data_IF_277669735161
#
_entry.id   IF_277669735161
#
_cell.length_a   1.000
_cell.length_b   1.000
_cell.length_c   1.000
_cell.angle_alpha   90.00
_cell.angle_beta   90.00
_cell.angle_gamma   90.00
#
_symmetry.space_group_name_H-M   'P 1'
#
loop_
_entity.id
_entity.type
_entity.pdbx_description
1 polymer ?
#
# COMPACT_ATOMS: atom_id res chain seq x y z
N UNK A 1 -11.93 25.36 6.25
CA UNK A 1 -12.98 24.92 5.21
C UNK A 1 -13.31 23.58 5.79
N UNK A 2 -14.57 22.79 4.91
CA UNK A 2 -14.73 21.22 5.73
C UNK A 2 -14.10 20.53 5.10
N UNK A 3 -13.38 20.80 3.74
CA UNK A 3 -12.41 19.77 2.87
C UNK A 3 -10.96 19.89 3.76
N UNK A 4 -10.63 20.78 4.41
CA UNK A 4 -9.30 20.85 4.89
C UNK A 4 -9.11 20.27 6.24
N UNK A 5 -10.33 19.89 6.31
CA UNK A 5 -10.67 19.05 8.00
C UNK A 5 -10.79 17.87 7.70
N UNK A 6 -11.20 17.54 6.05
CA UNK A 6 -11.18 16.01 6.05
C UNK A 6 -9.64 14.71 5.36
N UNK A 7 -8.90 16.26 5.02
CA UNK A 7 -7.62 15.83 4.31
C UNK A 7 -6.50 15.72 5.43
N UNK A 8 -6.47 13.86 6.00
CA UNK A 8 -5.41 13.69 6.84
C UNK A 8 -4.21 13.52 6.22
N UNK A 9 -3.71 13.35 4.67
CA UNK A 9 -2.46 13.16 3.96
C UNK A 9 -2.30 13.32 2.83
N UNK A 10 -1.18 14.07 2.12
CA UNK A 10 -1.00 13.92 0.66
C UNK A 10 -0.14 13.13 0.39
N UNK A 11 -0.26 12.20 -0.34
CA UNK A 11 0.54 11.53 -0.80
C UNK A 11 0.70 11.95 -2.52
N UNK A 12 2.31 12.07 -2.65
CA UNK A 12 2.78 12.37 -3.47
C UNK A 12 3.44 11.17 -4.39
N UNK A 13 2.69 10.03 -4.89
CA UNK A 13 3.17 9.07 -5.80
C UNK A 13 2.95 7.91 -5.23
N UNK A 14 3.21 7.01 -5.83
CA UNK A 14 2.85 5.18 -5.28
C UNK A 14 3.58 4.16 -6.05
N UNK A 15 4.63 3.51 -5.72
CA UNK A 15 5.13 2.54 -6.09
C UNK A 15 6.54 3.20 -6.92
N UNK A 16 6.65 4.62 -6.90
CA UNK A 16 7.83 5.04 -8.40
C UNK A 16 8.50 4.75 -8.00
N UNK A 17 9.37 4.30 -6.78
CA UNK A 17 10.50 3.88 -6.31
C UNK A 17 10.70 2.19 -6.56
N UNK A 18 9.99 1.40 -6.29
CA UNK A 18 9.35 0.14 -6.66
C UNK A 18 10.14 -0.03 -7.84
N UNK A 19 8.68 0.78 -9.12
CA UNK A 19 9.13 0.76 -10.40
C UNK A 19 10.18 1.30 -11.02
N UNK A 20 11.29 1.59 -10.73
CA UNK A 20 12.13 2.41 -11.03
C UNK A 20 13.62 0.91 -10.55
N UNK A 21 12.95 0.02 -9.73
CA UNK A 21 13.85 -0.60 -9.27
C UNK A 21 14.55 -1.92 -10.04
N UNK A 22 15.46 -2.68 -10.25
CA UNK A 22 15.80 -4.14 -10.72
C UNK A 22 14.52 -4.92 -10.98
N UNK A 23 13.91 -5.12 -9.69
CA UNK A 23 12.48 -6.05 -8.99
C UNK A 23 11.43 -5.61 -10.28
N UNK A 24 10.76 -3.98 -10.34
CA UNK A 24 9.70 -3.73 -10.70
C UNK A 24 10.31 -3.51 -12.27
N UNK A 25 11.21 -3.69 -12.82
CA UNK A 25 11.73 -3.69 -13.90
C UNK A 25 11.86 -4.76 -15.08
N UNK A 26 12.08 -6.22 -13.85
CA UNK A 26 12.10 -7.61 -14.09
C UNK A 26 10.64 -7.79 -14.22
N UNK A 27 9.61 -7.34 -12.75
CA UNK A 27 8.03 -7.76 -13.48
C UNK A 27 7.26 -6.41 -14.03
N UNK A 28 7.71 -6.00 -15.12
CA UNK A 28 7.38 -5.41 -16.06
C UNK A 28 5.89 -4.34 -15.25
N UNK A 29 6.48 -3.69 -14.00
CA UNK A 29 5.39 -3.25 -12.88
C UNK A 29 5.34 -1.88 -13.71
N UNK A 30 5.59 -1.08 -14.51
CA UNK A 30 5.33 -0.03 -15.43
C UNK A 30 6.74 1.15 -14.92
N UNK A 31 6.33 1.95 -15.36
CA UNK A 31 6.59 3.45 -15.09
C UNK A 31 7.12 3.78 -13.68
N UNK A 32 8.87 3.93 -13.37
CA UNK A 32 8.98 4.86 -11.90
C UNK A 32 9.70 5.95 -11.96
N UNK A 33 9.98 6.57 -11.08
CA UNK A 33 10.54 7.35 -10.92
C UNK A 33 12.18 7.79 -9.76
N UNK A 34 12.91 8.77 -10.19
CA UNK A 34 14.28 8.71 -9.44
C UNK A 34 13.52 9.35 -8.04
N UNK A 35 14.69 8.99 -7.24
CA UNK A 35 14.38 9.95 -5.71
C UNK A 35 14.04 10.99 -5.88
N UNK A 36 15.01 11.72 -6.62
CA UNK A 36 15.18 13.37 -6.95
C UNK A 36 14.27 13.95 -7.46
N UNK A 37 13.46 13.31 -8.43
CA UNK A 37 12.21 13.35 -9.41
C UNK A 37 11.38 13.36 -8.08
N UNK A 38 11.10 12.81 -7.31
CA UNK A 38 9.95 13.02 -6.08
C UNK A 38 10.25 13.73 -5.58
N UNK A 39 11.56 13.69 -4.55
CA UNK A 39 11.64 15.05 -4.15
C UNK A 39 10.83 16.61 -4.43
N UNK A 40 11.20 16.74 -6.14
CA UNK A 40 10.74 17.72 -6.38
C UNK A 40 9.75 17.96 -6.69
N UNK A 41 8.71 16.97 -6.81
CA UNK A 41 7.32 16.80 -7.00
C UNK A 41 6.83 17.21 -5.82
N UNK A 42 7.38 16.26 -4.49
CA UNK A 42 7.16 16.96 -3.30
C UNK A 42 6.76 18.28 -3.03
N UNK A 43 8.31 19.20 -2.94
CA UNK A 43 8.45 20.61 -3.10
C UNK A 43 7.17 21.26 -4.12
N UNK A 44 7.03 20.74 -5.11
CA UNK A 44 6.20 21.59 -5.95
C UNK A 44 4.52 21.25 -5.65
N UNK A 45 4.35 20.44 -5.07
CA UNK A 45 2.74 20.51 -4.06
C UNK A 45 2.58 21.50 -2.68
N UNK A 46 3.88 20.74 -2.18
CA UNK A 46 4.36 21.63 -0.65
C UNK A 46 3.79 23.47 -0.96
N UNK A 47 4.72 23.78 -2.63
CA UNK A 47 4.32 25.23 -2.85
C UNK A 47 3.16 25.65 -3.16
N UNK A 48 2.26 24.71 -3.70
CA UNK A 48 0.62 24.82 -4.23
C UNK A 48 -0.15 24.51 -3.69
N UNK A 49 0.18 24.46 -2.57
CA UNK A 49 -1.28 23.91 -0.97
C UNK A 49 -0.43 25.29 0.03
N UNK A 50 0.86 25.95 -0.15
CA UNK A 50 0.94 26.79 1.05
C UNK A 50 0.55 27.73 1.73
N UNK A 51 -0.57 28.70 0.67
CA UNK A 51 -1.63 29.23 0.91
C UNK A 51 -3.12 28.63 0.94
N UNK A 52 -2.80 27.82 0.76
CA UNK A 52 -4.75 27.10 0.76
C UNK A 52 -4.48 26.35 2.37
N UNK A 53 -6.57 26.32 2.11
CA UNK A 53 -6.17 25.71 3.96
C UNK A 53 -5.51 24.05 4.18
N UNK A 54 -4.86 23.59 3.29
CA UNK A 54 -4.03 22.04 2.74
C UNK A 54 -2.59 22.36 3.47
N UNK A 55 -1.87 24.00 4.10
CA UNK A 55 -0.48 24.16 3.77
C UNK A 55 -0.14 23.24 5.56
N UNK A 56 -1.02 22.75 6.25
CA UNK A 56 -0.24 21.79 7.50
C UNK A 56 -0.70 20.50 7.18
N UNK A 57 -0.87 19.77 6.06
CA UNK A 57 -1.63 19.15 6.05
C UNK A 57 0.09 17.66 5.69
N UNK A 58 0.10 16.59 6.31
CA UNK A 58 1.30 15.96 6.34
C UNK A 58 1.66 15.25 5.10
N UNK A 59 2.68 15.28 4.24
CA UNK A 59 3.08 14.67 2.87
C UNK A 59 4.00 13.33 3.11
N UNK A 60 3.34 12.46 1.88
CA UNK A 60 3.29 11.49 2.17
C UNK A 60 4.27 10.96 0.40
N UNK A 61 4.64 9.60 0.75
CA UNK A 61 4.55 8.94 -0.60
C UNK A 61 4.43 7.59 -0.19
N UNK A 62 3.95 6.66 -1.23
CA UNK A 62 3.70 5.12 -1.12
C UNK A 62 4.45 4.60 -1.64
N UNK A 63 4.88 3.56 -1.12
CA UNK A 63 5.60 2.17 -1.85
C UNK A 63 5.96 1.14 -1.20
N UNK A 64 6.44 0.00 -1.69
CA UNK A 64 6.81 -0.90 -1.10
C UNK A 64 8.05 -1.41 0.19
N UNK A 65 8.21 -2.20 0.74
CA UNK A 65 9.20 -2.38 1.49
C UNK A 65 10.39 -2.26 0.87
N UNK A 66 10.33 -3.04 -0.15
CA UNK A 66 11.71 -3.40 -0.60
C UNK A 66 12.21 -2.17 -1.07
N UNK A 67 11.69 -0.84 -1.59
CA UNK A 67 12.18 0.39 -2.42
C UNK A 67 12.45 0.70 -0.33
N UNK A 68 11.41 1.18 0.74
CA UNK A 68 12.26 1.71 1.39
C UNK A 68 13.38 1.20 2.15
N UNK A 69 13.88 -0.20 2.11
CA UNK A 69 15.19 -0.58 2.63
C UNK A 69 15.94 -0.08 1.65
N UNK A 70 15.84 0.05 0.46
CA UNK A 70 17.04 0.72 -0.42
C UNK A 70 17.80 1.73 0.04
N UNK A 71 18.64 2.10 0.73
CA UNK A 71 19.84 3.14 0.91
C UNK A 71 19.49 4.34 -0.10
N UNK A 72 19.64 4.01 -1.39
CA UNK A 72 19.97 5.38 -2.38
C UNK A 72 18.27 5.64 -2.48
N UNK A 73 17.30 5.35 -1.71
CA UNK A 73 15.82 6.21 -1.83
C UNK A 73 15.63 7.07 -0.46
N UNK A 74 17.07 7.21 0.40
CA UNK A 74 16.71 7.91 1.71
C UNK A 74 16.30 9.71 1.43
N UNK A 75 16.82 9.96 0.43
CA UNK A 75 15.91 11.59 -0.28
C UNK A 75 14.64 11.21 -0.50
N UNK A 76 14.17 11.02 -0.65
CA UNK A 76 12.33 10.32 -0.47
C UNK A 76 11.86 10.52 0.75
N UNK A 77 12.68 9.49 1.88
CA UNK A 77 12.44 9.18 3.25
C UNK A 77 12.73 10.79 3.98
N UNK A 78 13.73 11.30 3.53
CA UNK A 78 13.98 12.72 4.57
C UNK A 78 12.84 13.69 3.89
N UNK A 79 12.41 13.85 2.53
CA UNK A 79 11.49 14.86 2.36
C UNK A 79 9.88 14.88 2.78
N UNK A 80 9.46 13.43 3.20
CA UNK A 80 7.97 13.17 3.62
C UNK A 80 7.79 13.48 5.30
N UNK A 81 6.61 13.59 5.48
CA UNK A 81 6.75 13.33 6.75
C UNK A 81 6.40 12.02 7.50
N UNK A 82 5.51 11.61 6.10
CA UNK A 82 5.12 9.63 6.74
C UNK A 82 5.40 8.88 5.19
N UNK A 83 5.50 7.40 5.85
CA UNK A 83 5.79 6.58 4.56
C UNK A 83 4.60 5.94 4.38
N UNK A 84 4.43 5.65 3.26
CA UNK A 84 2.80 4.83 2.73
C UNK A 84 3.39 3.02 3.00
N UNK A 85 3.09 2.00 3.14
CA UNK A 85 3.46 1.09 2.93
C UNK A 85 2.45 0.71 2.11
N UNK A 86 2.93 -0.14 1.02
CA UNK A 86 2.30 -0.67 0.09
C UNK A 86 2.64 -1.93 0.06
N UNK A 87 1.69 -3.32 0.38
CA UNK A 87 2.91 -4.74 0.85
C UNK A 87 1.51 -5.84 0.81
N UNK A 88 1.78 -6.62 -0.20
CA UNK A 88 1.08 -7.80 -0.39
C UNK A 88 1.87 -8.78 -0.08
N UNK A 89 1.89 -9.82 0.91
CA UNK A 89 2.68 -11.50 0.97
C UNK A 89 2.08 -12.16 -0.29
N UNK A 90 0.66 -11.59 -0.46
CA UNK A 90 0.47 -12.76 -1.63
C UNK A 90 1.65 -12.99 -3.00
N UNK A 91 2.22 -11.41 -3.17
CA UNK A 91 3.24 -11.28 -4.70
C UNK A 91 4.50 -11.78 -3.73
N UNK A 92 4.92 -12.02 -2.26
CA UNK A 92 6.49 -11.96 -2.18
C UNK A 92 6.74 -13.90 -2.42
N UNK A 93 6.55 -14.30 -3.61
CA UNK A 93 6.94 -15.24 -4.54
C UNK A 93 7.69 -16.05 -4.71
N UNK A 94 8.82 -15.40 -3.93
CA UNK A 94 10.34 -16.00 -3.76
C UNK A 94 10.73 -16.35 -2.44
N UNK A 95 9.15 -16.53 -1.40
CA UNK A 95 9.14 -16.80 -0.01
C UNK A 95 8.10 -17.47 0.05
N UNK A 96 7.98 -18.55 1.29
CA UNK A 96 7.32 -19.04 1.43
C UNK A 96 5.83 -18.33 1.53
N UNK A 97 4.95 -17.92 0.49
CA UNK A 97 3.83 -17.56 0.99
C UNK A 97 2.10 -17.80 1.03
N UNK A 98 2.11 -18.63 1.93
CA UNK A 98 1.28 -19.47 1.95
C UNK A 98 0.57 -18.88 2.63
N UNK A 99 -1.06 -18.81 3.23
CA UNK A 99 -2.51 -17.91 3.66
C UNK A 99 -1.68 -18.18 5.52
N UNK A 100 -1.25 -19.58 5.45
CA UNK A 100 -0.46 -19.71 6.97
C UNK A 100 0.95 -18.54 7.54
N UNK A 101 1.63 -18.20 6.04
CA UNK A 101 2.97 -17.32 6.23
C UNK A 101 2.68 -16.06 5.89
N UNK A 102 1.52 -15.78 5.62
CA UNK A 102 0.99 -14.23 5.49
C UNK A 102 1.04 -13.58 6.59
N UNK A 103 0.60 -13.65 7.69
CA UNK A 103 0.78 -12.66 8.84
C UNK A 103 2.42 -12.20 9.13
N UNK A 104 2.93 -13.31 8.98
CA UNK A 104 4.80 -12.90 9.32
C UNK A 104 4.82 -12.71 8.39
N UNK A 105 4.86 -12.60 7.04
CA UNK A 105 5.46 -11.82 5.71
C UNK A 105 5.05 -10.56 5.98
N UNK A 106 3.53 -10.12 6.22
CA UNK A 106 3.16 -8.70 6.62
C UNK A 106 4.16 -7.92 7.57
N UNK A 107 4.02 -8.62 8.84
CA UNK A 107 4.76 -7.87 10.00
C UNK A 107 6.24 -7.59 10.10
N UNK A 108 6.81 -8.78 9.13
CA UNK A 108 8.01 -8.30 9.01
C UNK A 108 8.35 -7.06 7.93
N UNK A 109 7.81 -7.49 6.76
CA UNK A 109 7.67 -6.17 6.04
C UNK A 109 7.37 -4.80 6.67
N UNK A 110 6.50 -4.46 7.38
CA UNK A 110 6.16 -3.23 8.11
C UNK A 110 7.18 -2.55 9.00
N UNK A 111 7.95 -4.14 9.80
CA UNK A 111 8.97 -3.73 10.20
C UNK A 111 10.12 -3.28 9.99
N UNK A 112 10.72 -4.01 8.41
CA UNK A 112 11.08 -3.28 7.99
C UNK A 112 11.38 -1.81 7.10
N UNK A 113 9.75 -1.42 6.89
CA UNK A 113 9.36 -0.12 6.35
C UNK A 113 9.52 1.15 8.07
N UNK A 114 9.32 0.80 9.06
CA UNK A 114 9.62 1.19 10.28
C UNK A 114 11.39 1.61 10.68
N UNK A 115 11.49 0.51 10.37
CA UNK A 115 13.28 0.14 10.69
C UNK A 115 13.87 1.60 9.64
N UNK A 116 13.61 1.36 8.52
CA UNK A 116 14.03 2.58 7.59
C UNK A 116 13.60 4.31 7.49
N UNK A 117 12.08 3.93 8.27
CA UNK A 117 11.32 5.52 8.46
C UNK A 117 12.33 6.67 8.99
N UNK A 118 13.34 6.21 9.72
CA UNK A 118 14.03 7.15 10.53
C UNK A 118 13.00 7.45 11.75
N UNK A 119 11.89 6.98 12.12
CA UNK A 119 10.82 7.27 13.25
C UNK A 119 10.06 8.27 12.62
N UNK A 120 9.42 8.21 11.50
CA UNK A 120 8.47 8.45 11.10
C UNK A 120 7.60 7.70 11.09
N UNK A 121 6.09 8.10 10.93
CA UNK A 121 4.85 7.20 10.80
C UNK A 121 4.57 6.58 10.16
N UNK A 122 4.49 4.83 9.74
CA UNK A 122 4.07 4.45 8.68
C UNK A 122 2.80 4.29 8.50
N UNK A 123 2.03 4.21 7.62
CA UNK A 123 0.52 4.13 7.11
C UNK A 123 0.73 2.65 6.34
N UNK A 124 -0.24 2.32 6.63
CA UNK A 124 -0.56 0.67 5.72
C UNK A 124 -1.11 1.27 4.47
N UNK A 125 -0.81 1.62 3.45
CA UNK A 125 -1.69 2.84 2.29
C UNK A 125 -2.24 1.45 1.59
N UNK A 126 -1.50 -0.17 1.50
CA UNK A 126 -2.14 -0.80 0.50
C UNK A 126 -1.67 -2.35 1.12
N UNK A 127 -2.95 -3.36 0.97
CA UNK A 127 -2.61 -4.47 1.82
C UNK A 127 -3.82 -5.09 1.10
N UNK A 128 -3.81 -6.50 0.87
CA UNK A 128 -5.42 -7.32 0.58
C UNK A 128 -4.54 -8.63 0.37
N UNK A 129 -5.33 -9.70 0.07
CA UNK A 129 -5.44 -11.04 -0.49
C UNK A 129 -6.57 -11.06 -1.49
N UNK A 130 -6.02 -11.90 -2.51
CA UNK A 130 -7.16 -11.82 -3.55
C UNK A 130 -8.05 -12.82 -3.64
N UNK A 131 -9.45 -12.52 -3.63
CA UNK A 131 -10.73 -13.07 -3.89
C UNK A 131 -10.69 -14.57 -4.55
N UNK A 132 -9.94 -14.15 -5.95
CA UNK A 132 -9.83 -14.57 -7.03
C UNK A 132 -8.95 -14.30 -8.03
N UNK A 133 -8.13 -15.43 -9.06
CA UNK A 133 -6.70 -15.69 -9.56
C UNK A 133 -6.45 -16.49 -9.58
N UNK A 134 -5.27 -16.48 -10.25
CA UNK A 134 -4.24 -17.92 -10.61
C UNK A 134 -2.90 -17.45 -9.13
N UNK A 135 -3.04 -18.69 -8.37
CA UNK A 135 -2.05 -19.41 -7.53
C UNK A 135 -0.66 -18.30 -7.79
N UNK A 136 -0.03 -17.53 -6.80
CA UNK A 136 1.04 -16.71 -6.54
C UNK A 136 1.79 -17.52 -6.04
N UNK A 137 2.52 -18.32 -6.02
CA UNK A 137 3.96 -19.90 -6.22
C UNK A 137 2.94 -20.54 -4.84
N UNK A 138 2.63 -20.55 -3.76
CA UNK A 138 2.09 -20.96 -2.45
C UNK A 138 1.02 -20.29 -2.18
N UNK A 139 0.47 -18.88 -2.60
CA UNK A 139 -0.22 -17.92 -2.22
C UNK A 139 -1.76 -18.38 -3.25
N UNK A 140 -3.10 -19.22 -2.71
CA UNK A 140 -4.10 -19.33 -3.32
C UNK A 140 -4.79 -18.14 -3.06
N UNK A 141 -5.84 -18.03 -4.40
CA UNK A 141 -6.34 -16.75 -4.32
C UNK A 141 -7.47 -17.30 -4.07
N UNK A 142 -8.58 -16.93 -3.13
CA UNK A 142 -9.53 -17.44 -2.23
C UNK A 142 -10.50 -16.87 -1.44
N UNK A 143 -11.64 -16.98 -2.12
CA UNK A 143 -12.26 -16.10 -0.98
C UNK A 143 -11.98 -16.21 0.81
N UNK A 144 -12.19 -17.72 0.76
CA UNK A 144 -11.39 -18.26 2.33
C UNK A 144 -10.17 -17.56 2.33
N UNK A 145 -9.32 -17.85 1.71
CA UNK A 145 -7.32 -16.78 2.46
C UNK A 145 -7.89 -15.60 2.73
N UNK A 146 -8.84 -14.73 1.70
CA UNK A 146 -8.94 -13.52 1.64
C UNK A 146 -9.54 -13.00 3.00
N UNK A 147 -10.43 -13.44 3.76
CA UNK A 147 -11.17 -13.65 5.06
C UNK A 147 -10.23 -13.86 5.75
N UNK A 148 -9.24 -14.99 5.56
CA UNK A 148 -8.41 -15.05 7.17
C UNK A 148 -7.65 -14.35 7.19
N UNK A 149 -6.88 -13.36 6.01
CA UNK A 149 -5.96 -12.77 5.83
C UNK A 149 -6.62 -11.58 6.27
N UNK A 150 -7.76 -10.94 6.08
CA UNK A 150 -8.71 -10.25 7.06
C UNK A 150 -8.54 -9.89 8.64
N UNK A 151 -9.48 -11.29 8.78
CA UNK A 151 -9.37 -11.21 10.26
C UNK A 151 -7.88 -11.23 10.99
N UNK A 152 -6.75 -11.24 10.49
CA UNK A 152 -5.40 -11.80 11.16
C UNK A 152 -4.79 -10.03 11.28
N UNK A 153 -5.06 -9.74 9.48
CA UNK A 153 -4.24 -8.32 9.73
C UNK A 153 -5.15 -7.37 9.51
N UNK A 154 -6.88 -6.69 9.03
CA UNK A 154 -7.07 -5.53 8.69
C UNK A 154 -7.69 -5.60 10.16
N UNK A 155 -7.83 -6.60 11.13
CA UNK A 155 -8.30 -6.48 12.47
C UNK A 155 -7.57 -6.16 13.44
N UNK A 156 -6.50 -6.38 13.49
CA UNK A 156 -5.12 -5.78 14.17
C UNK A 156 -4.32 -4.14 13.78
N UNK A 157 -5.05 -4.07 12.75
CA UNK A 157 -4.66 -2.52 12.01
C UNK A 157 -5.70 -1.45 12.56
N UNK A 158 -6.90 -1.59 12.21
CA UNK A 158 -8.09 -0.85 12.73
C UNK A 158 -7.54 -0.22 13.99
N UNK A 159 -8.08 0.88 14.07
CA UNK A 159 -8.13 2.05 14.73
C UNK A 159 -6.72 1.92 15.57
N UNK A 160 -5.95 0.76 15.33
CA UNK A 160 -4.32 1.26 15.65
C UNK A 160 -3.31 2.16 15.01
N UNK A 161 -3.57 2.24 13.80
CA UNK A 161 -2.65 3.14 12.31
C UNK A 161 -3.57 3.34 11.60
N UNK A 162 -2.89 4.16 10.51
CA UNK A 162 -3.52 4.69 9.63
C UNK A 162 -3.61 3.25 8.40
N UNK A 163 -4.83 3.08 7.99
CA UNK A 163 -4.94 1.32 7.55
C UNK A 163 -5.42 1.42 5.93
N UNK A 164 -5.53 1.66 4.88
CA UNK A 164 -6.45 1.66 3.85
C UNK A 164 -6.36 0.03 3.26
N UNK A 165 -7.63 -0.28 2.96
CA UNK A 165 -7.24 -2.01 2.75
C UNK A 165 -7.69 -1.78 0.99
N UNK A 166 -7.12 -2.91 0.08
CA UNK A 166 -7.17 -3.06 -1.18
C UNK A 166 -7.94 -3.72 -1.68
N UNK A 167 -8.73 -3.68 -1.97
CA UNK A 167 -9.71 -2.51 -2.35
C UNK A 167 -10.82 -2.70 -2.18
N UNK A 168 -12.19 -1.64 -2.16
CA UNK A 168 -13.07 -2.22 -1.67
C UNK A 168 -14.39 -2.31 -3.21
N UNK A 169 -14.11 -2.23 -4.36
CA UNK A 169 -14.41 -2.61 -5.37
C UNK A 169 -13.48 -2.59 -6.22
N UNK A 170 -13.79 -4.20 -7.58
CA UNK A 170 -12.60 -4.44 -8.22
C UNK A 170 -13.11 -2.70 -9.49
N UNK A 171 -11.94 -2.96 -10.21
CA UNK A 171 -12.37 -2.44 -11.90
C UNK A 171 -13.74 -2.62 -12.40
N UNK A 172 -14.06 -1.90 -13.03
CA UNK A 172 -15.64 -2.44 -13.63
C UNK A 172 -15.68 -1.72 -15.34
N UNK A 173 -16.05 -2.80 -15.99
CA UNK A 173 -17.39 -3.26 -15.67
C UNK A 173 -15.95 -5.09 -15.64
N UNK A 174 -15.35 -5.19 -15.81
CA UNK A 174 -14.42 -6.28 -16.07
C UNK A 174 -13.45 -6.63 -14.66
N UNK A 175 -14.27 -7.83 -14.05
CA UNK A 175 -13.32 -8.23 -12.88
C UNK A 175 -11.62 -8.51 -13.46
N UNK A 176 -10.62 -7.56 -12.59
CA UNK A 176 -9.25 -8.27 -12.60
C UNK A 176 -8.91 -9.07 -12.52
N UNK A 177 -7.59 -9.74 -12.61
CA UNK A 177 -7.28 -11.23 -12.32
C UNK A 177 -5.45 -11.22 -12.18
N UNK A 178 -5.33 -11.13 -10.72
CA UNK A 178 -6.14 -11.23 -9.59
C UNK A 178 -7.30 -10.15 -9.40
N UNK A 179 -8.57 -10.60 -8.47
CA UNK A 179 -9.24 -9.58 -7.93
C UNK A 179 -9.23 -9.63 -6.60
N UNK A 180 -9.43 -8.01 -6.32
CA UNK A 180 -9.43 -7.81 -4.49
C UNK A 180 -10.15 -7.56 -4.02
N UNK A 181 -11.26 -7.00 -4.93
CA UNK A 181 -12.12 -6.47 -4.14
C UNK A 181 -13.77 -7.11 -3.36
N UNK A 182 -13.79 -6.38 -2.54
CA UNK A 182 -14.58 -6.66 -1.39
C UNK A 182 -15.67 -6.95 -1.31
N UNK A 183 -16.25 -5.89 -2.99
CA UNK A 183 -17.77 -6.03 -2.87
C UNK A 183 -17.79 -6.22 -4.41
N UNK A 184 -16.79 -7.36 -5.14
CA UNK A 184 -16.40 -7.75 -6.12
C UNK A 184 -16.72 -6.30 -7.63
N UNK A 185 -16.96 -6.91 -8.91
CA UNK A 185 -16.59 -5.82 -9.54
C UNK A 185 -18.00 -4.76 -10.04
N UNK A 186 -19.03 -5.60 -9.64
CA UNK A 186 -20.95 -4.54 -9.23
C UNK A 186 -20.47 -3.94 -8.02
N UNK A 187 -20.75 -2.22 -7.82
CA UNK A 187 -20.59 -2.10 -6.31
C UNK A 187 -22.44 -2.53 -5.51
N UNK A 188 -21.58 -2.78 -4.48
CA UNK A 188 -22.51 -3.72 -3.22
C UNK A 188 -22.49 -2.85 -2.39
N UNK A 189 -23.47 -3.38 -1.09
CA UNK A 189 -23.63 -3.33 0.01
C UNK A 189 -23.11 -4.43 1.10
N UNK A 190 -23.13 -5.31 -0.12
CA UNK A 190 -23.19 -6.84 0.62
C UNK A 190 -21.45 -7.25 0.28
N UNK A 191 -20.48 -7.51 1.19
CA UNK A 191 -18.89 -8.02 0.98
C UNK A 191 -19.40 -9.39 0.58
N UNK A 192 -18.07 -9.85 0.01
CA UNK A 192 -18.36 -11.01 0.14
C UNK A 192 -17.78 -12.26 0.91
N UNK A 193 -17.31 -11.66 2.37
CA UNK A 193 -17.14 -12.26 3.36
C UNK A 193 -17.51 -11.08 4.65
N UNK A 194 -16.88 -11.81 5.83
CA UNK A 194 -17.94 -10.94 6.68
C UNK A 194 -16.71 -10.06 7.05
N UNK A 195 -16.48 -8.81 6.95
CA UNK A 195 -15.71 -7.94 7.31
C UNK A 195 -15.60 -7.66 8.83
N UNK A 196 -16.28 -7.90 9.97
CA UNK A 196 -16.55 -7.96 11.46
C UNK A 196 -14.94 -7.85 12.36
N UNK A 197 -14.60 -6.80 13.19
CA UNK A 197 -13.79 -7.18 14.21
C UNK A 197 -14.57 -6.98 15.67
#
# INVERSE_FOLDING_TARGET
SDLADAVIGISVGSEDLYRNSPIGIEANAGYGADPQTIVSYIDQVKQVVANTGLANVPFGHVDTWTAWVNGSNQAVIDAVDWLGFDGYPYFQNTMANSIEDAQSLFWQSVEATRGASGGKDVWITETGWPVSGPQSNLAVASIANAKTYWDEIACALIDQVNVFWYTLQDASPVTPSPSFGLVGSTLSDTPLFDLSC
#
